data_IF_031522670990
#
_entry.id   IF_031522670990
#
_cell.length_a   1.000
_cell.length_b   1.000
_cell.length_c   1.000
_cell.angle_alpha   90.00
_cell.angle_beta   90.00
_cell.angle_gamma   90.00
#
_symmetry.space_group_name_H-M   'P 1'
#
loop_
_entity.id
_entity.type
_entity.pdbx_description
1 polymer ?
#
# COMPACT_ATOMS: atom_id res chain seq x y z
N UNK A 1 20.20 22.50 -31.96
CA UNK A 1 18.48 22.24 -31.18
C UNK A 1 18.14 21.42 -32.62
N UNK A 2 18.08 20.03 -32.76
CA UNK A 2 17.46 19.03 -33.89
C UNK A 2 16.01 18.94 -33.02
N UNK A 3 14.86 18.96 -33.69
CA UNK A 3 13.54 18.91 -32.58
C UNK A 3 13.64 16.98 -32.94
N UNK A 4 13.13 16.67 -31.77
CA UNK A 4 13.23 14.83 -31.90
C UNK A 4 11.91 14.53 -32.90
N UNK A 5 12.06 13.45 -33.68
CA UNK A 5 11.38 13.07 -35.19
C UNK A 5 10.01 12.85 -33.94
N UNK A 6 9.02 13.41 -35.24
CA UNK A 6 7.61 13.20 -34.55
C UNK A 6 7.15 11.86 -33.90
N UNK A 7 7.52 10.98 -34.69
CA UNK A 7 7.41 9.55 -34.84
C UNK A 7 7.93 8.86 -33.02
N UNK A 8 8.58 9.72 -32.53
CA UNK A 8 9.12 8.82 -31.05
C UNK A 8 8.16 9.69 -30.19
N UNK A 9 7.46 10.35 -30.42
CA UNK A 9 6.13 11.49 -29.77
C UNK A 9 4.88 9.63 -29.10
N UNK A 10 4.38 9.13 -30.03
CA UNK A 10 3.85 8.00 -29.74
C UNK A 10 3.85 7.18 -29.14
N UNK A 11 4.88 6.76 -28.26
CA UNK A 11 5.48 5.62 -27.34
C UNK A 11 5.26 6.17 -26.60
N UNK A 12 5.79 7.54 -26.03
CA UNK A 12 6.21 7.60 -24.45
C UNK A 12 5.11 8.13 -23.91
N UNK A 13 3.80 8.25 -24.38
CA UNK A 13 3.13 9.15 -23.09
C UNK A 13 1.63 8.62 -23.99
N UNK A 14 0.86 7.81 -22.91
CA UNK A 14 -0.20 7.34 -22.48
C UNK A 14 -1.09 8.28 -22.57
N UNK A 15 -0.57 9.41 -22.76
CA UNK A 15 -1.77 10.54 -22.99
C UNK A 15 -3.07 10.74 -24.37
N UNK A 16 -3.35 9.23 -25.21
CA UNK A 16 -3.39 9.11 -26.52
C UNK A 16 -4.45 8.23 -26.25
N UNK A 17 -5.26 8.19 -25.24
CA UNK A 17 -6.09 7.83 -25.04
C UNK A 17 -7.33 8.50 -23.91
N UNK A 18 -7.66 9.90 -24.57
CA UNK A 18 -8.54 10.86 -24.27
C UNK A 18 -9.34 11.13 -25.57
N UNK A 19 -10.07 10.27 -25.75
CA UNK A 19 -11.32 10.33 -27.24
C UNK A 19 -12.09 10.46 -25.89
N UNK A 20 -12.75 11.71 -25.47
CA UNK A 20 -14.17 12.34 -25.06
C UNK A 20 -13.75 12.60 -23.93
N UNK A 21 -13.39 13.94 -23.62
CA UNK A 21 -13.90 14.68 -22.02
C UNK A 21 -12.96 15.11 -20.91
N UNK A 22 -11.51 14.32 -21.00
CA UNK A 22 -10.67 14.65 -19.88
C UNK A 22 -10.03 16.09 -20.29
N UNK A 23 -9.93 17.12 -20.04
CA UNK A 23 -9.11 17.80 -20.08
C UNK A 23 -7.44 17.46 -19.49
N UNK A 24 -6.79 17.56 -20.17
CA UNK A 24 -5.20 17.12 -19.81
C UNK A 24 -4.87 18.40 -18.90
N UNK A 25 -4.74 18.13 -17.36
CA UNK A 25 -4.09 19.28 -16.41
C UNK A 25 -3.63 20.29 -16.75
N UNK A 26 -3.34 21.83 -15.99
CA UNK A 26 -2.17 22.45 -16.35
C UNK A 26 -0.89 21.99 -16.30
N UNK A 27 -0.65 20.93 -15.15
CA UNK A 27 0.27 20.47 -14.84
C UNK A 27 0.95 19.14 -15.41
N UNK A 28 0.35 18.55 -16.39
CA UNK A 28 0.59 17.74 -17.36
C UNK A 28 1.02 17.83 -18.94
N UNK A 29 0.19 19.42 -19.16
CA UNK A 29 0.46 20.25 -20.42
C UNK A 29 1.74 20.80 -19.99
N UNK A 30 2.18 21.21 -18.76
CA UNK A 30 3.44 21.86 -18.89
C UNK A 30 4.57 20.62 -18.63
N UNK A 31 4.19 19.51 -18.15
CA UNK A 31 5.42 18.54 -18.31
C UNK A 31 6.01 18.07 -19.45
N UNK A 32 4.32 17.96 -20.77
CA UNK A 32 5.25 17.97 -22.13
C UNK A 32 5.67 18.68 -22.51
N UNK A 33 5.53 19.82 -22.50
CA UNK A 33 5.88 21.37 -23.20
C UNK A 33 7.78 21.29 -22.76
N UNK A 34 7.47 20.88 -21.28
CA UNK A 34 8.89 20.91 -20.81
C UNK A 34 9.94 19.86 -21.40
N UNK A 35 9.28 18.86 -21.78
CA UNK A 35 9.63 17.42 -22.35
C UNK A 35 10.31 17.87 -23.95
N UNK A 36 9.47 18.69 -24.49
CA UNK A 36 9.71 19.10 -25.78
C UNK A 36 10.86 20.02 -26.25
N UNK A 37 10.93 21.32 -25.14
CA UNK A 37 11.43 22.46 -25.17
C UNK A 37 13.20 22.32 -23.82
N UNK A 38 12.67 21.50 -23.22
CA UNK A 38 13.83 21.46 -21.94
C UNK A 38 13.24 22.23 -20.59
N UNK A 39 11.84 22.74 -21.19
CA UNK A 39 11.75 23.76 -19.48
C UNK A 39 10.35 24.23 -20.37
N UNK A 40 9.84 23.79 -19.04
CA UNK A 40 8.10 24.94 -18.89
C UNK A 40 8.08 25.72 -17.51
N UNK A 41 7.64 26.73 -17.63
CA UNK A 41 7.27 27.47 -16.29
C UNK A 41 6.10 27.65 -16.85
N UNK A 42 5.40 27.73 -15.63
CA UNK A 42 3.92 28.16 -14.84
C UNK A 42 4.22 29.14 -13.94
N UNK A 43 3.47 30.43 -14.35
CA UNK A 43 3.79 31.57 -13.79
C UNK A 43 2.70 31.72 -12.01
N UNK A 44 3.72 32.50 -11.27
CA UNK A 44 3.79 31.64 -9.72
C UNK A 44 3.45 30.85 -9.33
N UNK A 45 3.64 29.36 -9.96
CA UNK A 45 3.58 28.01 -9.41
C UNK A 45 4.77 27.40 -9.37
N UNK A 46 5.67 28.06 -10.62
CA UNK A 46 6.65 26.79 -10.84
C UNK A 46 7.22 26.53 -11.94
N UNK A 47 8.07 26.03 -12.24
CA UNK A 47 9.11 25.42 -13.71
C UNK A 47 9.13 24.22 -13.24
N UNK A 48 8.73 23.29 -14.11
CA UNK A 48 9.48 22.02 -14.69
C UNK A 48 10.90 21.86 -15.45
N UNK A 49 11.66 21.38 -15.47
CA UNK A 49 13.17 21.40 -16.00
C UNK A 49 12.90 19.51 -16.29
N UNK A 50 13.73 19.71 -17.75
CA UNK A 50 14.44 17.99 -18.05
C UNK A 50 15.81 17.81 -18.28
N UNK A 51 16.38 16.96 -17.46
CA UNK A 51 17.28 16.62 -16.97
C UNK A 51 17.73 15.47 -17.90
N UNK A 52 18.53 15.16 -18.70
CA UNK A 52 19.24 13.72 -18.99
C UNK A 52 19.94 13.70 -17.85
N UNK A 53 20.16 11.99 -17.53
CA UNK A 53 20.63 11.14 -16.62
C UNK A 53 21.35 10.32 -17.57
N UNK A 54 22.58 9.59 -17.03
CA UNK A 54 23.70 8.72 -17.43
C UNK A 54 25.29 9.29 -17.39
N UNK A 55 25.89 8.40 -18.56
CA UNK A 55 26.89 8.83 -18.49
C UNK A 55 27.46 9.79 -19.83
N UNK A 56 28.07 11.08 -19.74
CA UNK A 56 28.30 11.83 -21.28
C UNK A 56 29.80 11.31 -21.02
N UNK A 57 30.08 11.03 -21.99
CA UNK A 57 31.73 10.89 -22.17
C UNK A 57 31.95 11.92 -23.37
N UNK A 58 32.67 12.56 -22.91
CA UNK A 58 33.56 13.75 -24.39
C UNK A 58 32.44 14.85 -24.20
N UNK A 59 33.64 16.10 -24.88
CA UNK A 59 32.72 17.31 -25.21
C UNK A 59 31.52 17.24 -25.63
N UNK A 60 31.49 16.22 -27.13
CA UNK A 60 30.57 16.45 -27.56
C UNK A 60 29.32 15.06 -27.74
N UNK A 61 29.11 14.57 -26.77
CA UNK A 61 28.33 13.83 -26.07
C UNK A 61 26.77 13.19 -26.43
N UNK A 62 26.36 13.00 -27.45
CA UNK A 62 25.26 13.18 -27.39
C UNK A 62 24.39 11.99 -26.91
N UNK A 63 22.52 12.75 -26.60
CA UNK A 63 21.71 11.77 -26.18
C UNK A 63 21.72 10.65 -26.63
N UNK A 64 21.77 9.19 -26.45
CA UNK A 64 21.76 7.44 -26.62
C UNK A 64 20.36 7.31 -25.90
N UNK A 65 19.30 7.27 -26.47
CA UNK A 65 18.14 6.57 -25.73
C UNK A 65 18.47 5.40 -24.81
N UNK A 66 19.44 4.63 -25.35
CA UNK A 66 19.51 3.15 -24.78
C UNK A 66 20.54 2.93 -23.05
N UNK A 67 21.21 4.10 -23.09
CA UNK A 67 22.42 4.74 -22.39
C UNK A 67 21.91 5.79 -21.60
N UNK A 68 20.53 6.88 -21.75
CA UNK A 68 20.28 7.68 -21.15
C UNK A 68 18.98 7.57 -21.02
N UNK A 69 18.49 8.57 -20.02
CA UNK A 69 17.10 8.46 -19.39
C UNK A 69 16.91 10.31 -19.39
N UNK A 70 15.93 10.55 -19.82
CA UNK A 70 15.00 11.85 -19.58
C UNK A 70 14.34 12.06 -18.17
N UNK A 71 14.82 12.59 -17.01
CA UNK A 71 14.16 13.12 -16.11
C UNK A 71 13.69 14.42 -15.90
N UNK A 72 12.47 14.34 -15.29
CA UNK A 72 11.39 15.61 -15.16
C UNK A 72 11.59 16.37 -13.89
N UNK A 73 11.92 17.20 -13.41
CA UNK A 73 11.98 17.88 -12.29
C UNK A 73 11.15 18.93 -11.88
N UNK A 74 10.44 19.36 -10.98
CA UNK A 74 9.55 20.36 -10.98
C UNK A 74 10.53 20.99 -9.60
N UNK A 75 10.32 22.60 -9.60
CA UNK A 75 10.61 23.33 -8.69
C UNK A 75 9.60 24.12 -8.56
N UNK A 76 9.19 24.15 -7.16
CA UNK A 76 8.22 25.51 -7.04
C UNK A 76 9.04 26.74 -6.93
N UNK A 77 8.06 27.58 -7.78
CA UNK A 77 8.07 29.18 -7.58
C UNK A 77 8.16 30.41 -6.39
N UNK A 78 8.53 31.06 -6.50
CA UNK A 78 8.59 32.14 -4.97
C UNK A 78 6.96 32.33 -4.77
N UNK A 79 6.17 32.40 -5.75
CA UNK A 79 5.16 32.83 -4.70
C UNK A 79 4.22 31.53 -4.31
N UNK A 80 4.50 29.87 -4.81
CA UNK A 80 4.04 28.83 -3.67
C UNK A 80 4.78 29.18 -2.52
N UNK A 81 6.13 29.18 -2.68
CA UNK A 81 6.58 28.88 -1.55
C UNK A 81 6.46 29.71 -0.80
N UNK A 82 5.96 31.14 -0.73
CA UNK A 82 5.57 31.85 0.10
C UNK A 82 4.14 31.75 0.73
N UNK A 83 3.20 30.81 -0.21
CA UNK A 83 1.93 30.70 0.07
C UNK A 83 1.88 29.09 1.08
N UNK A 84 2.88 28.51 1.01
CA UNK A 84 3.33 26.67 1.49
C UNK A 84 3.85 27.72 2.89
N UNK A 85 4.68 28.47 3.23
CA UNK A 85 5.22 28.87 4.58
C UNK A 85 4.17 29.63 5.40
N UNK A 86 2.95 29.78 4.93
CA UNK A 86 1.67 30.78 5.69
C UNK A 86 0.56 29.78 6.03
N UNK A 87 0.62 28.82 4.99
CA UNK A 87 -0.05 27.44 5.34
C UNK A 87 0.06 26.73 6.93
N UNK A 88 -0.80 26.96 7.72
CA UNK A 88 -0.75 25.99 8.49
C UNK A 88 -1.13 24.77 8.43
N UNK A 89 -0.80 24.21 8.61
CA UNK A 89 -0.69 22.45 8.55
C UNK A 89 -1.82 21.93 9.32
N UNK A 90 -2.97 21.41 9.31
CA UNK A 90 -3.84 20.91 10.28
C UNK A 90 -3.41 19.40 10.04
N UNK A 91 -3.07 19.01 11.36
CA UNK A 91 -3.09 17.54 11.92
C UNK A 91 -4.28 16.96 11.53
N UNK A 92 -4.37 15.81 10.82
CA UNK A 92 -5.99 15.16 10.38
C UNK A 92 -5.33 13.69 11.25
N UNK A 93 -5.15 13.99 12.61
CA UNK A 93 -4.23 12.38 12.91
C UNK A 93 -3.17 12.07 13.04
N UNK A 94 -2.45 11.37 13.66
CA UNK A 94 -1.09 10.54 13.06
C UNK A 94 -1.47 9.88 11.83
N UNK A 95 -0.65 9.33 10.92
CA UNK A 95 -0.67 8.31 10.22
C UNK A 95 -0.19 6.99 11.04
N UNK A 96 -1.56 6.40 10.64
CA UNK A 96 -1.14 5.07 11.98
C UNK A 96 0.27 3.80 10.95
N UNK A 97 1.20 4.38 11.45
CA UNK A 97 2.74 3.79 11.20
C UNK A 97 2.68 2.14 11.88
N UNK A 98 2.49 1.05 11.03
CA UNK A 98 2.30 -0.11 11.51
C UNK A 98 1.33 -0.97 10.41
N UNK A 99 1.04 -2.13 10.91
CA UNK A 99 0.47 -3.25 10.65
C UNK A 99 -0.73 -2.66 10.32
N UNK A 100 -2.05 -2.85 9.48
CA UNK A 100 -3.00 -3.11 9.88
C UNK A 100 -4.02 -3.82 8.82
N UNK A 101 -4.55 -4.15 9.44
CA UNK A 101 -5.94 -5.55 8.78
C UNK A 101 -6.79 -4.58 7.97
N UNK A 102 -7.99 -5.11 6.91
CA UNK A 102 -7.91 -4.46 6.31
C UNK A 102 -10.02 -5.29 6.58
N UNK A 103 -9.21 -6.77 6.18
CA UNK A 103 -10.28 -7.57 6.02
C UNK A 103 -9.34 -9.24 6.05
N UNK A 104 -10.25 -10.16 6.65
CA UNK A 104 -10.30 -11.56 6.56
C UNK A 104 -10.71 -12.24 5.84
N UNK A 105 -10.52 -13.11 4.71
CA UNK A 105 -11.48 -14.04 4.04
C UNK A 105 -11.35 -15.60 4.09
N UNK A 106 -11.65 -16.49 5.22
CA UNK A 106 -12.26 -17.28 4.99
C UNK A 106 -12.05 -18.38 3.91
N UNK A 107 -10.97 -18.92 3.44
CA UNK A 107 -11.06 -19.46 1.87
C UNK A 107 -11.49 -20.82 1.78
N UNK A 108 -12.11 -21.65 3.03
CA UNK A 108 -13.11 -22.65 3.21
C UNK A 108 -14.99 -22.29 2.75
N UNK A 109 -15.15 -21.41 3.17
CA UNK A 109 -16.57 -20.82 3.06
C UNK A 109 -16.53 -19.42 2.09
N UNK A 110 -15.35 -18.60 1.90
CA UNK A 110 -15.84 -17.23 1.26
C UNK A 110 -16.14 -16.24 2.07
N UNK A 111 -16.77 -16.61 3.32
CA UNK A 111 -17.15 -15.39 4.35
C UNK A 111 -16.20 -14.46 4.13
N UNK A 112 -16.22 -13.20 4.73
CA UNK A 112 -15.33 -11.92 5.20
C UNK A 112 -15.56 -11.03 6.23
N UNK A 113 -14.94 -11.66 7.09
CA UNK A 113 -14.97 -10.58 8.63
C UNK A 113 -16.20 -11.14 9.26
N UNK A 114 -16.18 -12.26 9.57
CA UNK A 114 -17.67 -12.66 10.08
C UNK A 114 -17.15 -14.32 10.64
N UNK A 115 -17.06 -15.12 9.43
CA UNK A 115 -16.69 -16.60 9.72
C UNK A 115 -15.41 -17.07 9.42
N UNK A 116 -15.30 -17.84 10.38
CA UNK A 116 -13.65 -18.43 9.79
C UNK A 116 -13.49 -20.05 10.48
N UNK A 117 -12.81 -20.87 9.68
CA UNK A 117 -12.66 -22.45 9.93
C UNK A 117 -11.91 -22.47 10.43
N UNK A 118 -12.37 -23.81 11.67
CA UNK A 118 -11.55 -24.14 12.50
C UNK A 118 -9.67 -24.67 12.01
N UNK A 119 -8.63 -24.82 12.26
CA UNK A 119 -7.80 -25.13 11.63
C UNK A 119 -7.77 -24.92 10.07
N UNK A 120 -8.42 -24.28 9.17
CA UNK A 120 -8.59 -23.89 8.22
C UNK A 120 -8.31 -22.53 7.08
N UNK A 121 -7.44 -22.38 6.24
CA UNK A 121 -6.60 -21.74 5.15
C UNK A 121 -8.04 -19.89 5.65
N UNK A 122 -7.18 -18.90 5.90
CA UNK A 122 -7.40 -17.51 6.01
C UNK A 122 -6.69 -17.01 5.04
N UNK A 123 -7.30 -15.94 4.13
CA UNK A 123 -6.44 -14.86 3.69
C UNK A 123 -7.16 -13.24 4.17
N UNK A 124 -5.77 -12.69 4.34
CA UNK A 124 -5.84 -11.40 5.65
C UNK A 124 -5.21 -10.44 4.33
N UNK A 125 -6.20 -9.67 3.94
CA UNK A 125 -5.73 -7.78 3.25
C UNK A 125 -5.72 -7.64 4.28
N UNK A 126 -4.32 -6.56 4.17
CA UNK A 126 -3.50 -5.93 5.09
C UNK A 126 -2.91 -4.66 4.77
N UNK A 127 -2.21 -3.84 5.16
CA UNK A 127 -1.27 -2.80 4.81
C UNK A 127 -0.01 -2.71 6.56
N UNK A 128 1.36 -3.38 5.42
CA UNK A 128 2.47 -3.24 6.36
C UNK A 128 2.69 -4.10 7.06
N UNK A 129 1.84 -5.24 6.96
CA UNK A 129 1.61 -6.38 7.90
C UNK A 129 2.22 -7.70 7.19
N UNK A 130 3.91 -7.47 6.79
CA UNK A 130 4.43 -8.61 6.55
C UNK A 130 5.00 -8.89 7.83
N UNK A 131 4.79 -10.96 7.93
CA UNK A 131 5.75 -10.96 9.19
C UNK A 131 6.90 -11.33 9.22
N UNK A 132 7.66 -10.42 9.93
CA UNK A 132 9.13 -10.65 9.98
C UNK A 132 9.83 -10.16 11.17
N UNK A 133 10.59 -10.40 12.31
CA UNK A 133 10.99 -10.48 13.18
C UNK A 133 12.05 -11.31 14.20
N UNK A 134 13.23 -11.02 14.92
CA UNK A 134 13.31 -12.13 15.95
C UNK A 134 12.57 -12.47 17.14
N UNK A 135 11.86 -11.20 17.54
CA UNK A 135 11.25 -11.31 18.72
C UNK A 135 9.91 -12.26 18.93
N UNK A 136 9.79 -12.96 19.72
CA UNK A 136 8.87 -14.29 20.19
C UNK A 136 7.60 -13.56 19.84
N UNK A 137 6.94 -12.20 20.35
CA UNK A 137 5.36 -12.19 19.72
C UNK A 137 5.20 -11.47 18.28
N UNK A 138 6.23 -11.98 17.78
CA UNK A 138 6.03 -11.98 15.93
C UNK A 138 5.35 -12.70 15.51
N UNK A 139 4.31 -12.63 14.77
CA UNK A 139 2.95 -13.58 13.85
C UNK A 139 1.67 -13.13 13.70
N UNK A 140 0.93 -14.12 13.34
CA UNK A 140 -0.23 -13.86 13.20
C UNK A 140 -1.32 -14.54 14.37
N UNK A 141 -1.70 -13.74 15.10
CA UNK A 141 -2.63 -14.73 16.49
C UNK A 141 -4.15 -14.30 16.48
N UNK A 142 -4.98 -15.72 16.85
CA UNK A 142 -6.09 -15.58 17.08
C UNK A 142 -6.46 -15.47 19.22
N UNK A 143 -7.27 -14.47 19.92
CA UNK A 143 -7.04 -14.22 20.90
C UNK A 143 -8.53 -14.43 21.14
N UNK A 144 -9.30 -15.57 21.49
CA UNK A 144 -10.66 -15.21 22.28
C UNK A 144 -11.41 -14.53 23.26
N UNK A 145 -12.17 -14.20 23.06
CA UNK A 145 -13.06 -12.81 23.25
C UNK A 145 -13.39 -12.93 25.30
N UNK A 146 -12.02 -13.63 25.86
CA UNK A 146 -12.53 -13.88 26.91
C UNK A 146 -11.14 -12.88 27.87
N UNK A 147 -11.52 -12.55 29.09
CA UNK A 147 -10.23 -11.97 30.08
C UNK A 147 -9.26 -12.66 30.44
N UNK A 148 -8.29 -12.59 30.30
CA UNK A 148 -6.63 -13.70 30.24
C UNK A 148 -6.65 -14.13 29.47
N UNK A 149 -7.06 -14.48 28.40
CA UNK A 149 -7.21 -16.00 27.45
C UNK A 149 -5.69 -15.84 26.72
N UNK A 150 -5.29 -16.74 26.49
CA UNK A 150 -3.56 -16.72 25.58
C UNK A 150 -4.19 -16.99 24.01
N UNK A 151 -3.00 -15.76 23.76
CA UNK A 151 -2.68 -15.84 22.18
C UNK A 151 -2.54 -16.66 21.71
N UNK A 152 -3.47 -17.54 20.95
CA UNK A 152 -2.85 -18.51 20.07
C UNK A 152 -2.61 -18.50 18.78
N UNK A 153 -1.04 -18.78 18.48
CA UNK A 153 -0.45 -18.45 17.09
C UNK A 153 -0.78 -19.29 16.18
N UNK A 154 -1.05 -19.13 14.47
CA UNK A 154 -1.40 -19.19 13.54
C UNK A 154 0.15 -20.59 13.19
N UNK A 155 0.00 -21.71 12.84
CA UNK A 155 1.19 -22.41 12.95
C UNK A 155 1.61 -21.97 11.47
N UNK A 156 0.89 -21.77 10.58
CA UNK A 156 2.04 -21.95 9.53
C UNK A 156 0.99 -20.53 8.47
N UNK A 157 2.46 -19.74 7.80
CA UNK A 157 2.55 -18.29 6.90
C UNK A 157 2.47 -19.00 5.45
N UNK A 158 1.21 -19.34 4.93
CA UNK A 158 1.49 -19.84 2.98
C UNK A 158 1.98 -18.28 2.29
N UNK A 159 1.80 -17.36 3.05
CA UNK A 159 1.73 -16.13 1.92
C UNK A 159 2.31 -15.13 3.29
N UNK A 160 3.32 -14.52 2.86
CA UNK A 160 4.06 -13.50 3.83
C UNK A 160 4.05 -12.41 2.64
N UNK A 161 3.10 -11.36 2.51
CA UNK A 161 3.27 -10.12 2.03
C UNK A 161 2.83 -8.97 2.84
N UNK A 162 3.05 -7.66 2.64
CA UNK A 162 3.58 -6.49 2.71
C UNK A 162 1.57 -6.28 2.92
N UNK A 163 0.92 -6.37 1.76
CA UNK A 163 -0.40 -6.36 1.63
C UNK A 163 -1.54 -7.15 1.76
N UNK A 164 -0.81 -8.44 2.19
CA UNK A 164 -1.57 -9.30 1.77
C UNK A 164 -0.84 -10.65 2.95
N UNK A 165 -1.55 -11.52 3.78
CA UNK A 165 -1.26 -12.70 4.63
C UNK A 165 -1.77 -13.89 4.46
N UNK A 166 -1.76 -15.27 3.94
CA UNK A 166 -2.46 -16.02 3.69
C UNK A 166 -2.03 -17.06 4.90
N UNK A 167 -2.51 -17.57 5.86
CA UNK A 167 -2.23 -18.38 6.79
C UNK A 167 -3.33 -19.35 7.59
N UNK A 168 -2.53 -20.68 8.15
CA UNK A 168 -3.30 -21.14 8.67
C UNK A 168 -3.94 -21.38 9.57
N UNK A 169 -5.00 -21.24 10.26
CA UNK A 169 -5.95 -21.02 11.50
C UNK A 169 -5.70 -22.01 12.14
N UNK A 170 -5.32 -22.06 13.64
CA UNK A 170 -4.97 -22.90 14.77
C UNK A 170 -6.27 -23.32 15.12
N UNK A 171 -6.55 -24.26 15.17
CA UNK A 171 -8.14 -25.16 16.19
C UNK A 171 -8.66 -24.27 17.00
N UNK A 172 -9.91 -23.77 16.63
CA UNK A 172 -10.93 -22.72 17.36
C UNK A 172 -11.76 -23.86 17.81
N UNK A 173 -12.63 -22.86 18.98
CA UNK A 173 -13.83 -23.90 20.08
C UNK A 173 -14.85 -23.14 19.01
N UNK A 174 -15.92 -24.26 19.11
CA UNK A 174 -17.35 -23.54 18.63
C UNK A 174 -17.93 -23.05 19.57
N UNK A 175 -19.01 -21.71 18.72
CA UNK A 175 -19.75 -20.49 19.38
C UNK A 175 -18.94 -19.61 20.45
N UNK A 176 -17.72 -19.78 20.02
CA UNK A 176 -16.31 -19.20 21.33
C UNK A 176 -16.02 -17.15 19.88
N UNK A 177 -15.74 -16.52 20.32
CA UNK A 177 -15.70 -15.13 19.48
C UNK A 177 -14.04 -15.03 19.73
N UNK A 178 -13.34 -14.71 18.72
CA UNK A 178 -11.84 -14.34 18.31
C UNK A 178 -11.76 -12.93 17.48
N UNK A 179 -10.34 -12.48 18.39
CA UNK A 179 -9.95 -11.62 18.30
C UNK A 179 -8.82 -11.58 17.58
N UNK A 180 -8.69 -11.21 16.12
CA UNK A 180 -7.08 -11.62 15.37
C UNK A 180 -6.41 -10.24 15.40
N UNK A 181 -5.37 -10.80 15.48
CA UNK A 181 -4.19 -9.62 15.98
C UNK A 181 -2.58 -10.09 14.73
N UNK A 182 -1.91 -8.98 14.35
CA UNK A 182 -0.89 -9.25 14.10
C UNK A 182 0.30 -8.52 14.61
N UNK A 183 1.26 -9.18 15.13
CA UNK A 183 2.59 -8.39 15.25
C UNK A 183 3.59 -8.73 14.34
N UNK A 184 4.81 -7.45 14.06
CA UNK A 184 5.72 -7.83 13.21
C UNK A 184 6.59 -6.32 13.14
N UNK A 185 7.96 -6.70 12.91
CA UNK A 185 8.92 -5.61 13.10
C UNK A 185 9.00 -5.02 11.32
N UNK A 186 8.11 -5.24 10.59
CA UNK A 186 8.38 -4.98 9.29
C UNK A 186 8.53 -3.33 9.44
N UNK A 187 9.08 -2.89 8.54
CA UNK A 187 8.89 -1.52 7.81
C UNK A 187 9.25 -1.71 6.71
N UNK A 188 8.27 -0.66 5.65
CA UNK A 188 9.01 -0.14 4.55
C UNK A 188 10.49 0.02 3.88
N UNK A 189 11.13 0.17 5.08
CA UNK A 189 12.66 0.67 4.50
C UNK A 189 13.39 -0.58 4.82
N UNK A 190 13.71 -0.99 4.13
CA UNK A 190 15.05 -1.95 4.53
C UNK A 190 15.73 -2.46 6.06
N UNK A 191 15.33 -1.48 6.89
CA UNK A 191 15.35 -1.79 8.23
C UNK A 191 14.08 -2.33 8.81
N UNK A 192 14.68 -3.43 9.78
CA UNK A 192 14.03 -4.24 10.58
C UNK A 192 13.84 -3.17 11.78
N UNK A 193 12.31 -3.21 12.61
CA UNK A 193 11.96 -2.21 13.66
C UNK A 193 12.79 -2.94 15.34
N UNK A 194 12.76 -2.16 15.89
CA UNK A 194 14.02 -2.47 17.14
C UNK A 194 12.23 -2.87 17.95
N UNK A 195 11.12 -2.43 18.05
CA UNK A 195 9.97 -3.09 18.72
C UNK A 195 9.37 -2.94 17.86
N UNK A 196 8.74 -4.56 18.07
CA UNK A 196 7.70 -4.96 17.35
C UNK A 196 6.00 -4.15 17.34
N UNK A 197 5.42 -4.42 16.33
CA UNK A 197 4.10 -3.47 16.14
C UNK A 197 3.03 -4.52 16.21
N UNK A 198 2.01 -3.98 16.95
CA UNK A 198 0.78 -4.90 16.98
C UNK A 198 -0.45 -4.44 15.99
N UNK A 199 -1.06 -4.94 15.71
CA UNK A 199 -2.78 -4.64 15.34
C UNK A 199 -3.79 -5.84 15.04
N UNK A 200 -4.87 -4.99 16.11
CA UNK A 200 -5.61 -5.66 16.20
C UNK A 200 -7.02 -5.61 15.88
N UNK A 201 -7.32 -6.34 14.82
CA UNK A 201 -8.55 -6.05 14.34
C UNK A 201 -9.98 -6.32 15.09
N UNK A 202 -10.82 -5.22 14.28
CA UNK A 202 -12.05 -4.61 15.51
C UNK A 202 -12.75 -5.51 15.17
N UNK A 203 -13.46 -6.77 14.06
CA UNK A 203 -14.23 -7.38 14.14
C UNK A 203 -13.95 -9.14 14.71
N UNK A 204 -15.15 -8.99 16.06
CA UNK A 204 -14.96 -10.60 16.30
C UNK A 204 -14.81 -11.89 15.36
N UNK A 205 -14.27 -12.33 15.31
CA UNK A 205 -14.76 -13.95 14.32
C UNK A 205 -15.09 -15.09 15.20
N UNK A 206 -15.83 -15.75 14.98
CA UNK A 206 -16.65 -17.02 14.96
C UNK A 206 -16.58 -18.02 14.16
N UNK A 207 -16.53 -19.47 14.09
CA UNK A 207 -17.05 -20.62 13.18
C UNK A 207 -18.10 -20.64 12.63
N UNK A 208 -19.31 -19.51 13.05
CA UNK A 208 -20.42 -19.36 12.20
C UNK A 208 -21.57 -20.42 13.16
N UNK A 209 -21.26 -21.60 13.87
CA UNK A 209 -22.07 -22.32 14.46
C UNK A 209 -22.96 -21.14 15.48
N UNK A 210 -24.29 -20.74 14.85
CA UNK A 210 -25.03 -20.59 15.78
C UNK A 210 -26.16 -21.09 16.91
N UNK A 211 -26.21 -20.64 18.16
CA UNK A 211 -26.90 -21.57 19.39
C UNK A 211 -28.51 -21.90 19.04
N UNK A 212 -28.95 -21.82 17.23
CA UNK A 212 -30.18 -22.23 17.04
C UNK A 212 -30.43 -23.47 16.66
N UNK A 213 -29.49 -24.50 16.65
CA UNK A 213 -29.39 -25.50 16.05
C UNK A 213 -30.15 -26.92 17.13
N UNK A 214 -30.60 -26.45 18.52
CA UNK A 214 -31.38 -27.01 18.96
C UNK A 214 -32.85 -26.54 19.63
N UNK A 215 -33.23 -26.75 18.54
CA UNK A 215 -34.82 -27.15 18.75
C UNK A 215 -35.40 -28.42 18.30
N UNK A 216 -35.59 -29.51 19.77
CA UNK A 216 -35.84 -30.36 19.80
C UNK A 216 -36.93 -30.44 19.09
N UNK A 217 -37.44 -31.53 17.93
CA UNK A 217 -38.46 -31.18 16.70
C UNK A 217 -39.85 -31.22 17.98
N UNK A 218 -40.90 -30.65 17.64
CA UNK A 218 -41.96 -31.05 18.10
C UNK A 218 -42.82 -32.22 16.86
N UNK A 219 -43.17 -33.09 17.78
CA UNK A 219 -44.19 -33.41 16.59
C UNK A 219 -45.41 -33.39 17.35
#
# INVERSE_FOLDING_TARGET
HLPLPFALWRGIFGCQRAAEGTECGSADKAKVEAIAEGKSVIDGVGQYLVTARGSFIGENAQFDPVKHSLGVSYTPGQLLRSQLKKTKGVCNGTAKTGPVINSITDSTTGSVNEIITSAGPAVISCSNAKVIGDDPSVGVFLTKDEEGAAPMKCPVIIRNAPSELTVMLPAIETKVLYTLSVTTQYSSSNKMLKNPRTYRFPILLSDGKSNDEERPGEL
#
